data_IF_834912053030
#
_entry.id   IF_834912053030
#
_cell.length_a   1.000
_cell.length_b   1.000
_cell.length_c   1.000
_cell.angle_alpha   90.00
_cell.angle_beta   90.00
_cell.angle_gamma   90.00
#
_symmetry.space_group_name_H-M   'P 1'
#
loop_
_entity.id
_entity.type
_entity.pdbx_description
1 polymer ?
#
# COMPACT_ATOMS: atom_id res chain seq x y z
N UNK A 1 -4.30 30.36 23.13
CA UNK A 1 -4.95 30.07 22.37
C UNK A 1 -3.99 29.12 21.31
N UNK A 2 -2.15 29.80 21.65
CA UNK A 2 -1.53 29.18 20.47
C UNK A 2 -1.25 28.20 21.13
N UNK A 3 -1.02 27.30 22.65
CA UNK A 3 -0.37 25.75 23.26
C UNK A 3 -1.42 24.84 22.19
N UNK A 4 -2.53 24.33 22.14
CA UNK A 4 -3.29 23.58 21.36
C UNK A 4 -3.38 23.55 19.67
N UNK A 5 -2.98 24.31 19.04
CA UNK A 5 -2.45 24.48 17.67
C UNK A 5 -0.79 23.44 17.89
N UNK A 6 0.05 24.16 18.43
CA UNK A 6 1.45 23.58 18.56
C UNK A 6 1.04 22.08 19.25
N UNK A 7 0.30 21.66 19.80
CA UNK A 7 0.03 19.88 19.91
C UNK A 7 -0.39 19.34 18.97
N UNK A 8 -1.35 19.56 18.32
CA UNK A 8 -1.79 19.01 16.84
C UNK A 8 -0.85 19.02 15.45
N UNK A 9 0.05 20.16 15.49
CA UNK A 9 0.69 20.44 14.30
C UNK A 9 2.38 19.28 14.59
N UNK A 10 2.35 19.16 15.56
CA UNK A 10 3.97 18.99 15.90
C UNK A 10 3.61 17.44 15.29
N UNK A 11 2.93 16.19 15.74
CA UNK A 11 2.89 14.76 15.53
C UNK A 11 1.92 14.70 14.27
N UNK A 12 1.78 15.86 13.04
CA UNK A 12 1.45 15.73 11.58
C UNK A 12 2.59 15.64 10.91
N UNK A 13 3.53 17.18 11.74
CA UNK A 13 4.42 16.76 10.58
C UNK A 13 5.54 15.75 11.20
N UNK A 14 5.95 15.16 12.09
CA UNK A 14 6.25 14.11 12.23
C UNK A 14 5.94 12.87 11.61
N UNK A 15 4.63 12.52 11.31
CA UNK A 15 3.90 11.35 10.88
C UNK A 15 4.32 11.85 9.09
N UNK A 16 4.42 13.11 8.51
CA UNK A 16 4.61 13.66 6.90
C UNK A 16 5.93 13.22 6.64
N UNK A 17 7.14 13.27 7.91
CA UNK A 17 8.36 13.28 7.35
C UNK A 17 8.62 11.96 7.55
N UNK A 18 7.94 11.16 8.50
CA UNK A 18 8.27 9.49 8.51
C UNK A 18 7.52 9.01 7.40
N UNK A 19 6.72 9.36 6.70
CA UNK A 19 5.65 8.83 5.34
C UNK A 19 7.19 9.27 4.21
N UNK A 20 7.70 10.37 4.32
CA UNK A 20 8.51 10.58 3.18
C UNK A 20 9.61 9.75 3.24
N UNK A 21 10.04 9.34 4.76
CA UNK A 21 11.52 8.35 4.61
C UNK A 21 11.08 7.23 4.40
N UNK A 22 9.90 6.77 4.26
CA UNK A 22 9.55 5.48 4.08
C UNK A 22 9.28 5.34 2.42
N UNK A 23 8.49 6.42 2.08
CA UNK A 23 8.78 6.33 0.60
C UNK A 23 9.66 6.46 -0.15
N UNK A 24 10.79 7.22 0.19
CA UNK A 24 12.25 7.19 -0.27
C UNK A 24 12.89 5.79 -0.29
N UNK A 25 12.69 5.05 0.91
CA UNK A 25 13.64 3.87 1.32
C UNK A 25 12.95 2.54 0.47
N UNK A 26 11.26 2.80 0.95
CA UNK A 26 10.38 1.69 -0.43
C UNK A 26 10.75 1.73 -2.01
N UNK A 27 10.51 3.12 -2.07
CA UNK A 27 10.76 3.32 -3.49
C UNK A 27 12.24 2.87 -3.84
N UNK A 28 13.35 3.25 -3.27
CA UNK A 28 14.83 2.89 -4.00
C UNK A 28 14.93 1.39 -3.73
N UNK A 29 14.30 0.40 -2.79
CA UNK A 29 14.58 -0.91 -3.05
C UNK A 29 13.18 -1.37 -4.18
N UNK A 30 12.54 -1.16 -4.18
CA UNK A 30 11.33 -1.23 -5.44
C UNK A 30 11.70 -0.81 -6.70
N UNK A 31 12.90 -0.06 -7.14
CA UNK A 31 13.13 0.37 -8.16
C UNK A 31 14.39 -0.75 -8.50
N UNK A 32 15.35 -0.99 -7.43
CA UNK A 32 16.58 -1.91 -7.39
C UNK A 32 16.37 -3.35 -7.59
N UNK A 33 14.94 -3.64 -7.20
CA UNK A 33 14.41 -5.32 -7.45
C UNK A 33 13.69 -5.47 -9.07
N UNK A 34 13.27 -4.34 -9.39
CA UNK A 34 12.44 -3.77 -10.90
C UNK A 34 13.93 -4.05 -11.54
N UNK A 35 14.58 -3.19 -11.25
CA UNK A 35 15.68 -3.67 -12.05
C UNK A 35 16.17 -4.80 -12.46
N UNK A 36 16.45 -5.15 -11.02
CA UNK A 36 17.17 -6.64 -11.06
C UNK A 36 16.51 -7.69 -11.85
N UNK A 37 14.55 -7.86 -11.64
CA UNK A 37 13.72 -8.88 -12.14
C UNK A 37 13.56 -8.57 -13.29
N UNK A 38 13.35 -7.35 -14.04
CA UNK A 38 12.64 -7.30 -15.11
C UNK A 38 13.49 -6.35 -15.88
N UNK A 39 14.78 -5.79 -15.77
CA UNK A 39 15.37 -4.87 -16.72
C UNK A 39 14.44 -3.84 -16.81
N UNK A 40 13.65 -3.19 -15.12
CA UNK A 40 13.28 -2.05 -15.32
C UNK A 40 12.01 -2.12 -16.09
N UNK A 41 11.28 -2.70 -16.53
CA UNK A 41 10.21 -3.26 -17.90
C UNK A 41 8.56 -2.87 -16.74
N UNK A 42 7.78 -2.27 -17.19
CA UNK A 42 6.76 -2.59 -16.28
C UNK A 42 5.37 -2.14 -16.51
N UNK A 43 4.26 -2.89 -16.08
CA UNK A 43 2.94 -2.21 -16.39
C UNK A 43 2.82 -1.10 -15.40
N UNK A 44 2.40 0.13 -15.68
CA UNK A 44 2.24 1.22 -15.00
C UNK A 44 1.08 1.12 -13.85
N UNK A 45 1.80 1.27 -12.70
CA UNK A 45 0.61 1.00 -11.98
C UNK A 45 0.58 2.16 -10.60
N UNK A 46 -0.53 2.50 -10.19
CA UNK A 46 -0.71 3.85 -9.61
C UNK A 46 -0.30 3.84 -8.11
N UNK A 47 0.70 4.85 -7.85
CA UNK A 47 0.87 5.39 -6.33
C UNK A 47 0.02 5.63 -5.79
N UNK A 48 -0.40 5.42 -4.76
CA UNK A 48 -1.48 6.10 -3.56
C UNK A 48 -0.76 6.55 -2.34
N UNK A 49 -1.14 7.39 -1.76
CA UNK A 49 -0.52 8.11 -0.50
C UNK A 49 -1.35 7.36 0.51
N UNK A 50 -0.41 7.52 1.55
CA UNK A 50 -1.34 6.88 3.29
C UNK A 50 -2.40 7.33 3.08
N UNK A 51 -2.38 8.66 2.96
CA UNK A 51 -4.07 9.36 3.16
C UNK A 51 -5.15 8.70 2.45
N UNK A 52 -4.81 8.31 1.25
CA UNK A 52 -5.91 7.83 0.97
C UNK A 52 -6.39 6.23 1.00
N UNK A 53 -5.58 5.82 1.37
CA UNK A 53 -5.67 4.35 1.89
C UNK A 53 -6.36 4.17 3.08
N UNK A 54 -5.95 5.18 3.69
CA UNK A 54 -6.62 5.10 5.40
C UNK A 54 -7.99 6.03 5.44
N UNK A 55 -8.21 6.53 4.13
CA UNK A 55 -9.57 7.01 4.16
C UNK A 55 -10.45 5.94 3.43
N UNK A 56 -9.86 5.41 2.42
CA UNK A 56 -10.40 4.12 1.87
C UNK A 56 -11.35 3.63 2.74
N UNK A 57 -10.11 2.88 4.01
CA UNK A 57 -10.46 1.90 4.88
C UNK A 57 -10.93 2.23 6.25
N UNK A 58 -11.17 3.62 6.19
CA UNK A 58 -12.27 4.19 7.65
C UNK A 58 -10.68 3.91 8.46
N UNK A 59 -9.61 4.21 8.73
CA UNK A 59 -8.52 4.18 9.14
C UNK A 59 -8.44 2.72 9.43
N UNK A 60 -8.27 1.57 8.43
CA UNK A 60 -7.97 0.15 8.66
C UNK A 60 -8.76 -0.45 9.75
N UNK A 61 -10.24 0.43 10.11
CA UNK A 61 -11.23 -0.54 10.61
C UNK A 61 -11.43 -1.79 10.56
N UNK A 62 -11.60 -2.71 11.75
CA UNK A 62 -11.84 -4.15 11.89
C UNK A 62 -12.96 -4.03 11.08
N UNK A 63 -13.96 -3.61 10.63
CA UNK A 63 -15.57 -3.89 9.81
C UNK A 63 -14.95 -3.66 8.57
N UNK A 64 -13.85 -3.08 8.21
CA UNK A 64 -13.50 -3.31 6.42
C UNK A 64 -12.35 -4.61 6.31
N UNK A 65 -11.98 -5.67 7.23
CA UNK A 65 -11.84 -6.65 7.15
C UNK A 65 -12.51 -7.80 6.63
N UNK A 66 -11.92 -8.34 5.46
CA UNK A 66 -12.14 -8.69 4.28
C UNK A 66 -11.62 -10.08 4.69
N UNK A 67 -10.50 -10.57 4.79
CA UNK A 67 -9.33 -11.43 5.47
C UNK A 67 -7.97 -11.04 6.50
N UNK A 68 -8.07 -11.88 7.53
CA UNK A 68 -6.30 -12.01 8.14
C UNK A 68 -6.12 -13.28 7.96
N UNK A 69 -4.89 -12.85 7.39
CA UNK A 69 -3.64 -14.02 7.32
C UNK A 69 -2.45 -13.44 8.04
N UNK A 70 -1.94 -14.55 8.45
CA UNK A 70 -0.54 -14.65 9.07
C UNK A 70 0.27 -13.56 8.96
N UNK A 71 0.28 -13.29 7.55
CA UNK A 71 1.66 -12.32 6.77
C UNK A 71 0.76 -10.93 6.61
N UNK A 72 -0.69 -11.05 6.05
CA UNK A 72 -1.69 -9.67 5.88
C UNK A 72 -2.50 -9.65 5.94
N UNK A 73 -3.20 -8.49 6.32
CA UNK A 73 -4.85 -8.30 6.54
C UNK A 73 -4.99 -7.71 4.96
N UNK A 74 -6.41 -8.25 4.34
CA UNK A 74 -6.97 -7.69 3.34
C UNK A 74 -8.31 -7.00 4.03
N UNK A 75 -8.21 -5.59 3.09
CA UNK A 75 -9.05 -4.41 4.26
C UNK A 75 -10.49 -4.03 2.23
N UNK A 76 -11.21 -4.30 2.68
CA UNK A 76 -12.21 -3.62 1.89
C UNK A 76 -12.03 -1.94 1.96
N UNK A 77 -12.14 -1.47 0.85
CA UNK A 77 -11.89 0.52 0.70
C UNK A 77 -12.49 0.76 -0.32
N UNK A 78 -13.12 1.77 -0.34
CA UNK A 78 -13.69 3.00 -1.72
C UNK A 78 -12.66 3.80 -1.86
N UNK A 79 -12.17 3.62 -3.32
CA UNK A 79 -11.31 4.55 -4.17
C UNK A 79 -12.03 5.50 -5.15
N UNK A 80 -12.31 6.32 -5.79
CA UNK A 80 -12.70 6.89 -7.09
C UNK A 80 -13.90 6.07 -7.02
N UNK A 81 -14.78 6.40 -6.04
CA UNK A 81 -16.16 5.44 -5.57
C UNK A 81 -16.46 4.01 -6.36
N UNK A 82 -15.02 3.13 -6.31
CA UNK A 82 -15.18 2.24 -6.70
C UNK A 82 -14.64 1.14 -5.34
N UNK A 83 -15.04 0.05 -4.89
CA UNK A 83 -14.53 -1.13 -4.32
C UNK A 83 -13.40 -1.49 -4.43
N UNK A 84 -12.47 -1.49 -4.34
CA UNK A 84 -10.90 -2.22 -4.08
C UNK A 84 -10.85 -2.91 -2.50
N UNK A 85 -9.74 -4.27 -3.10
CA UNK A 85 -9.24 -4.53 -1.54
C UNK A 85 -7.97 -4.26 -1.68
N UNK A 86 -7.42 -4.06 -0.28
CA UNK A 86 -6.17 -3.13 0.02
C UNK A 86 -5.15 -4.39 0.79
N UNK A 87 -4.60 -4.71 0.64
CA UNK A 87 -3.30 -5.38 1.61
C UNK A 87 -2.46 -5.20 2.17
N UNK A 88 -2.33 -5.64 3.43
CA UNK A 88 -1.60 -4.68 4.73
C UNK A 88 -0.96 -5.77 5.12
N UNK A 89 0.74 -5.54 5.23
CA UNK A 89 1.69 -6.86 5.88
C UNK A 89 1.19 -6.61 7.24
N UNK A 90 1.57 -7.97 8.00
CA UNK A 90 1.95 -7.66 9.38
C UNK A 90 3.22 -7.53 9.92
N UNK A 91 3.47 -8.14 10.90
CA UNK A 91 4.68 -7.92 11.75
C UNK A 91 5.90 -8.52 11.01
N UNK A 92 5.44 -9.81 10.81
CA UNK A 92 6.56 -10.99 10.18
C UNK A 92 7.15 -11.00 9.33
N UNK A 93 6.82 -10.00 8.26
CA UNK A 93 7.18 -9.82 6.35
C UNK A 93 7.93 -9.05 6.57
N UNK A 94 8.84 -8.83 5.91
CA UNK A 94 10.37 -8.05 5.68
C UNK A 94 9.59 -7.35 4.72
N UNK A 95 10.39 -5.64 4.54
CA UNK A 95 9.96 -4.83 3.61
C UNK A 95 10.35 -5.52 2.32
N UNK A 96 11.20 -6.18 2.09
CA UNK A 96 11.81 -6.46 1.03
C UNK A 96 10.95 -7.69 0.48
N UNK A 97 10.20 -8.51 1.50
CA UNK A 97 9.27 -9.35 0.95
C UNK A 97 7.94 -8.73 0.14
N UNK A 98 7.80 -7.92 0.78
CA UNK A 98 6.29 -7.13 0.59
C UNK A 98 6.61 -6.33 -0.83
N UNK A 99 7.69 -5.74 -1.40
CA UNK A 99 8.12 -5.38 -2.12
C UNK A 99 8.14 -6.26 -3.39
N UNK A 100 9.01 -7.07 -3.33
CA UNK A 100 8.83 -8.64 -3.78
C UNK A 100 7.23 -8.96 -4.76
N UNK A 101 6.41 -8.60 -3.64
CA UNK A 101 5.49 -9.51 -3.65
C UNK A 101 4.59 -8.23 -4.81
N UNK A 102 4.80 -7.05 -4.62
CA UNK A 102 4.43 -5.67 -5.72
C UNK A 102 5.12 -5.98 -7.21
N UNK A 103 6.28 -6.39 -7.20
CA UNK A 103 6.70 -6.98 -8.50
C UNK A 103 6.27 -8.02 -9.23
N UNK A 104 5.78 -9.26 -8.37
CA UNK A 104 5.39 -10.17 -9.10
C UNK A 104 3.75 -9.81 -8.98
N UNK A 105 3.26 -9.42 -8.31
CA UNK A 105 1.91 -8.84 -8.69
C UNK A 105 1.76 -8.62 -9.87
N UNK A 106 2.73 -7.08 -9.83
CA UNK A 106 2.55 -6.15 -11.74
C UNK A 106 2.56 -7.33 -12.82
N UNK A 107 3.56 -8.18 -12.74
CA UNK A 107 4.00 -8.84 -13.60
C UNK A 107 2.95 -9.77 -13.96
N UNK A 108 2.05 -10.13 -12.70
CA UNK A 108 1.54 -11.00 -13.30
C UNK A 108 -0.34 -10.37 -13.30
N UNK A 109 -0.47 -9.37 -13.10
CA UNK A 109 -1.66 -8.29 -13.59
C UNK A 109 -2.31 -8.51 -14.70
N UNK A 110 -1.16 -8.68 -15.95
CA UNK A 110 -1.63 -9.09 -17.06
C UNK A 110 -2.21 -10.36 -17.68
N UNK A 111 -2.48 -11.14 -17.07
CA UNK A 111 -2.80 -12.27 -16.76
C UNK A 111 -4.66 -12.47 -16.53
N UNK A 112 -5.26 -12.99 -16.97
CA UNK A 112 -6.44 -13.08 -17.11
C UNK A 112 -6.90 -13.76 -16.06
N UNK A 113 -6.51 -14.73 -15.12
CA UNK A 113 -7.05 -15.77 -14.21
C UNK A 113 -5.69 -14.95 -12.78
N UNK A 114 -5.47 -13.68 -12.90
CA UNK A 114 -4.50 -13.07 -11.64
C UNK A 114 -5.71 -12.13 -11.70
N UNK A 115 -5.32 -11.61 -9.83
CA UNK A 115 -6.25 -10.54 -9.35
C UNK A 115 -5.41 -9.33 -10.07
N UNK A 116 -5.40 -8.30 -10.70
CA UNK A 116 -4.95 -6.82 -11.08
C UNK A 116 -4.61 -6.32 -10.04
N UNK A 117 -3.53 -5.91 -9.83
CA UNK A 117 -3.02 -5.04 -8.90
C UNK A 117 -3.36 -3.51 -9.73
N UNK A 118 -3.87 -2.40 -8.75
CA UNK A 118 -4.33 -1.36 -9.46
C UNK A 118 -2.85 -0.06 -9.08
N UNK A 119 -2.44 -0.65 -8.09
CA UNK A 119 -1.73 0.29 -7.37
C UNK A 119 -0.98 0.03 -6.23
N UNK A 120 0.02 0.45 -5.35
CA UNK A 120 0.52 0.43 -4.11
C UNK A 120 0.76 1.67 -3.34
N UNK A 121 1.08 1.54 -2.21
CA UNK A 121 1.46 2.86 -1.60
C UNK A 121 2.53 2.56 -0.94
N UNK A 122 3.56 3.33 -0.90
CA UNK A 122 4.62 3.45 -0.23
C UNK A 122 5.07 3.68 0.90
N UNK A 123 4.31 4.88 1.64
CA UNK A 123 4.34 5.75 2.47
C UNK A 123 4.49 4.58 3.78
N UNK A 124 4.13 3.62 3.93
CA UNK A 124 4.04 3.00 5.30
C UNK A 124 4.95 2.21 5.59
N UNK A 125 4.84 1.92 6.54
CA UNK A 125 6.71 1.00 6.93
C UNK A 125 7.15 0.49 5.95
N UNK A 126 5.61 -1.15 5.64
CA UNK A 126 5.96 -1.79 4.33
C UNK A 126 4.76 -1.29 3.63
N UNK A 127 5.03 -1.48 2.75
CA UNK A 127 4.11 -1.37 0.99
C UNK A 127 3.06 -2.03 1.37
N UNK A 128 1.87 -1.01 0.95
CA UNK A 128 0.98 -1.46 1.00
C UNK A 128 -0.07 -1.90 -1.11
N UNK A 129 -0.56 -3.03 -1.11
CA UNK A 129 -1.15 -3.34 -2.24
C UNK A 129 -2.45 -2.95 -2.22
N UNK A 130 -2.40 -2.49 -3.69
CA UNK A 130 -4.47 -1.91 -4.06
C UNK A 130 -4.65 -2.50 -4.84
N UNK A 131 -5.70 -3.94 -5.16
CA UNK A 131 -6.10 -4.80 -6.21
C UNK A 131 -7.23 -4.01 -6.26
N UNK A 132 -8.04 -4.81 -7.46
CA UNK A 132 -9.16 -4.60 -7.85
C UNK A 132 -10.01 -5.53 -7.31
N UNK A 133 -11.70 -5.39 -7.25
CA UNK A 133 -12.79 -5.96 -6.04
C UNK A 133 -12.90 -6.78 -7.59
N UNK A 134 -12.81 -8.22 -6.94
CA UNK A 134 -13.41 -9.41 -7.97
C UNK A 134 -15.32 -9.68 -8.13
N UNK A 135 -15.26 -9.30 -7.21
CA UNK A 135 -17.02 -8.80 -6.74
C UNK A 135 -18.07 -9.94 -6.76
N UNK A 136 -16.85 -11.49 -6.05
CA UNK A 136 -17.85 -12.24 -5.80
C UNK A 136 -16.56 -13.19 -4.47
N UNK A 137 -15.86 -11.98 -3.79
CA UNK A 137 -15.67 -12.39 -2.80
C UNK A 137 -15.88 -11.64 -1.46
#
# INVERSE_FOLDING_TARGET
MASKALFSIIPRLKRKEERKRSFLKNGSILLKDLIASCDGKSHPIRSYSAAELIRATNNFDPSCIIDELVYFDMYRGILDDRTVIIRKYGRWVEVDEAIRDIIISMQMSTHKNSLKLLGCCLEFDKPALVFENAGKG
#
